data_IF_770154352442
#
_entry.id   IF_770154352442
#
_cell.length_a   1.000
_cell.length_b   1.000
_cell.length_c   1.000
_cell.angle_alpha   90.00
_cell.angle_beta   90.00
_cell.angle_gamma   90.00
#
_symmetry.space_group_name_H-M   'P 1'
#
loop_
_entity.id
_entity.type
_entity.pdbx_description
1 polymer ?
#
# COMPACT_ATOMS: atom_id res chain seq x y z
N UNK A 1 -14.81 -22.59 -38.96
CA UNK A 1 -13.77 -23.45 -38.00
C UNK A 1 -12.68 -22.79 -37.61
N UNK A 2 -11.40 -22.51 -38.40
CA UNK A 2 -10.33 -22.07 -38.68
C UNK A 2 -10.53 -20.24 -38.43
N UNK A 3 -11.20 -19.57 -38.97
CA UNK A 3 -12.00 -18.10 -38.77
C UNK A 3 -11.91 -17.87 -36.83
N UNK A 4 -13.28 -18.63 -36.89
CA UNK A 4 -13.79 -19.08 -35.14
C UNK A 4 -12.47 -18.65 -34.03
N UNK A 5 -11.60 -20.18 -34.65
CA UNK A 5 -10.54 -20.10 -33.38
C UNK A 5 -9.58 -18.67 -33.75
N UNK A 6 -9.22 -18.18 -34.38
CA UNK A 6 -8.61 -16.99 -34.79
C UNK A 6 -9.72 -15.76 -34.36
N UNK A 7 -10.63 -15.38 -34.02
CA UNK A 7 -11.34 -14.73 -33.35
C UNK A 7 -11.57 -15.03 -31.54
N UNK A 8 -11.23 -15.94 -31.13
CA UNK A 8 -11.54 -16.19 -29.53
C UNK A 8 -9.71 -15.83 -29.14
N UNK A 9 -9.09 -16.33 -29.83
CA UNK A 9 -7.60 -15.94 -29.32
C UNK A 9 -7.21 -14.87 -29.38
N UNK A 10 -7.85 -13.74 -30.20
CA UNK A 10 -7.79 -12.38 -30.49
C UNK A 10 -8.60 -11.58 -29.26
N UNK A 11 -9.53 -11.96 -28.35
CA UNK A 11 -10.37 -11.77 -27.53
C UNK A 11 -10.01 -12.09 -26.00
N UNK A 12 -8.90 -13.08 -25.82
CA UNK A 12 -8.08 -13.56 -25.24
C UNK A 12 -6.93 -12.45 -24.46
N UNK A 13 -6.21 -12.32 -25.75
CA UNK A 13 -5.39 -11.58 -25.46
C UNK A 13 -5.25 -10.07 -25.32
N UNK A 14 -6.39 -9.50 -24.99
CA UNK A 14 -6.94 -7.33 -24.34
C UNK A 14 -7.26 -7.78 -23.11
N UNK A 15 -6.89 -8.74 -22.35
CA UNK A 15 -7.50 -8.93 -20.51
C UNK A 15 -6.45 -8.58 -20.29
N UNK A 16 -5.78 -6.66 -19.54
CA UNK A 16 -5.09 -6.55 -18.56
C UNK A 16 -5.27 -6.80 -16.97
N UNK A 17 -5.32 -7.44 -16.69
CA UNK A 17 -5.56 -7.57 -15.24
C UNK A 17 -4.38 -6.68 -14.36
N UNK A 18 -5.66 -5.96 -13.87
CA UNK A 18 -4.91 -4.58 -12.64
C UNK A 18 -4.87 -5.12 -11.44
N UNK A 19 -3.25 -5.48 -10.92
CA UNK A 19 -3.04 -5.95 -9.88
C UNK A 19 -3.44 -4.62 -8.63
N UNK A 20 -4.02 -3.99 -9.27
CA UNK A 20 -4.36 -3.75 -7.30
C UNK A 20 -5.44 -4.05 -6.73
N UNK A 21 -4.84 -3.14 -4.98
CA UNK A 21 -5.70 -3.45 -4.14
C UNK A 21 -6.56 -2.03 -3.54
N UNK A 22 -8.15 -2.50 -3.42
CA UNK A 22 -9.24 -2.01 -2.88
C UNK A 22 -9.35 -2.40 -1.42
N UNK A 23 -9.08 -1.70 -0.51
CA UNK A 23 -9.55 -1.56 0.84
C UNK A 23 -10.91 -1.19 0.94
N UNK A 24 -11.89 -1.70 0.88
CA UNK A 24 -13.13 -1.34 1.49
C UNK A 24 -13.76 0.10 0.26
N UNK A 25 -13.08 -0.50 -0.85
CA UNK A 25 -14.02 0.10 -2.11
C UNK A 25 -13.83 -0.97 -3.29
N UNK A 26 -14.22 -0.76 -4.61
CA UNK A 26 -14.01 -1.94 -5.82
C UNK A 26 -13.41 -0.80 -6.82
N UNK A 27 -13.57 0.22 -6.57
CA UNK A 27 -12.54 1.67 -7.70
C UNK A 27 -11.58 2.49 -7.00
N UNK A 28 -10.43 1.48 -6.79
CA UNK A 28 -9.23 2.13 -6.67
C UNK A 28 -8.84 2.75 -7.66
N UNK A 29 -8.23 3.72 -7.32
CA UNK A 29 -7.56 5.25 -8.20
C UNK A 29 -6.92 3.86 -8.97
N UNK A 30 -6.59 4.68 -10.74
CA UNK A 30 -5.99 3.89 -11.37
C UNK A 30 -4.64 4.40 -11.36
N UNK A 31 -4.11 5.63 -10.57
CA UNK A 31 -2.74 5.55 -10.52
C UNK A 31 -2.32 5.06 -9.39
N UNK A 32 -2.49 4.27 -8.46
CA UNK A 32 -2.39 3.66 -6.99
C UNK A 32 -2.65 1.91 -7.09
N UNK A 33 -1.35 1.30 -6.40
CA UNK A 33 -1.33 0.01 -6.43
C UNK A 33 -2.13 -0.44 -5.03
N UNK A 34 -2.24 0.28 -4.28
CA UNK A 34 -3.47 0.38 -3.16
C UNK A 34 -4.31 1.60 -2.47
N UNK A 35 -5.47 1.44 -2.41
CA UNK A 35 -6.39 2.39 -2.63
C UNK A 35 -7.06 1.89 -0.97
N UNK A 36 -7.65 2.82 -0.09
CA UNK A 36 -8.44 2.30 1.11
C UNK A 36 -9.36 3.50 1.47
N UNK A 37 -10.84 3.07 1.22
CA UNK A 37 -11.84 4.16 1.28
C UNK A 37 -11.94 5.34 2.42
N UNK A 38 -12.26 5.98 2.39
CA UNK A 38 -12.36 6.96 3.48
C UNK A 38 -13.58 6.41 4.30
N UNK A 39 -13.97 5.19 4.34
CA UNK A 39 -15.42 4.58 4.87
C UNK A 39 -15.36 3.54 5.03
N UNK A 40 -15.80 2.44 6.21
CA UNK A 40 -16.19 1.54 6.54
C UNK A 40 -17.48 0.88 5.68
N UNK A 41 -18.08 0.18 5.91
CA UNK A 41 -19.16 -0.83 5.30
C UNK A 41 -20.31 -0.17 5.73
N UNK A 42 -20.62 0.48 6.90
CA UNK A 42 -21.52 1.21 7.75
C UNK A 42 -21.47 2.39 6.84
N UNK A 43 -20.92 3.04 6.29
CA UNK A 43 -20.28 4.43 5.53
C UNK A 43 -19.80 5.32 6.51
N UNK A 44 -19.56 4.80 7.75
CA UNK A 44 -19.01 5.71 8.70
C UNK A 44 -17.38 6.17 8.31
N UNK A 45 -16.85 7.56 8.54
CA UNK A 45 -15.62 7.89 8.21
C UNK A 45 -14.85 7.11 9.16
N UNK A 46 -13.68 7.18 8.13
CA UNK A 46 -12.67 6.10 9.04
C UNK A 46 -11.30 6.95 8.58
N UNK A 47 -10.22 6.71 9.25
CA UNK A 47 -8.77 7.22 8.64
C UNK A 47 -8.07 6.14 8.42
N UNK A 48 -6.78 5.80 7.34
CA UNK A 48 -5.93 4.54 8.04
C UNK A 48 -4.74 5.04 8.96
N UNK A 49 -4.40 3.81 9.69
CA UNK A 49 -3.25 3.26 10.78
C UNK A 49 -2.55 2.87 10.06
N UNK A 50 -1.35 3.11 9.45
CA UNK A 50 -0.39 2.35 8.88
C UNK A 50 1.39 1.60 9.68
N UNK A 51 0.90 0.55 9.75
CA UNK A 51 1.34 -0.23 11.02
C UNK A 51 1.51 0.59 12.58
N UNK A 52 1.09 0.38 13.38
CA UNK A 52 1.11 1.04 14.44
C UNK A 52 2.14 -0.28 15.31
N UNK A 53 3.53 0.36 15.59
CA UNK A 53 4.51 0.07 16.61
C UNK A 53 4.89 0.72 17.11
N UNK A 54 5.33 0.17 18.19
CA UNK A 54 6.12 0.73 19.43
C UNK A 54 7.41 1.09 18.82
N UNK A 55 8.27 2.48 19.20
CA UNK A 55 9.96 2.24 19.03
C UNK A 55 10.68 1.19 18.79
N UNK A 56 10.41 0.47 19.67
CA UNK A 56 11.41 -0.86 20.03
C UNK A 56 11.11 -1.97 19.00
N UNK A 57 9.51 -1.89 18.44
CA UNK A 57 8.77 -2.87 17.60
C UNK A 57 9.57 -2.43 16.03
N UNK A 58 9.61 -0.88 16.04
CA UNK A 58 10.36 -0.56 14.72
C UNK A 58 11.75 -0.90 14.54
N UNK A 59 12.68 -0.21 15.18
CA UNK A 59 14.35 -1.30 15.57
C UNK A 59 14.07 -2.41 15.45
N UNK A 60 13.26 -3.18 15.57
CA UNK A 60 13.13 -4.76 15.46
C UNK A 60 13.71 -5.08 13.89
N UNK A 61 12.88 -4.24 13.28
CA UNK A 61 12.60 -4.57 11.64
C UNK A 61 13.89 -4.81 11.04
N UNK A 62 13.81 -6.33 10.77
CA UNK A 62 14.99 -6.73 10.23
C UNK A 62 14.80 -5.99 8.67
N UNK A 63 15.94 -5.55 8.43
CA UNK A 63 16.25 -5.42 6.97
C UNK A 63 15.34 -4.38 6.33
N UNK A 64 14.96 -3.40 6.71
CA UNK A 64 13.61 -2.42 6.13
C UNK A 64 13.96 -1.69 5.45
N UNK A 65 12.80 -2.31 4.60
CA UNK A 65 12.91 -1.00 2.89
C UNK A 65 13.23 -0.01 2.78
N UNK A 66 14.16 1.01 2.08
CA UNK A 66 14.16 2.54 2.35
C UNK A 66 12.65 3.15 1.50
N UNK A 67 12.19 3.82 2.60
CA UNK A 67 10.76 4.38 2.56
C UNK A 67 9.64 3.66 3.42
N UNK A 68 9.81 2.61 3.95
CA UNK A 68 9.36 1.64 4.63
C UNK A 68 8.31 2.92 6.08
N UNK A 69 7.50 2.73 5.54
CA UNK A 69 5.91 3.80 6.39
C UNK A 69 5.34 3.06 8.02
N UNK A 70 5.69 3.36 8.88
CA UNK A 70 5.16 2.93 10.38
C UNK A 70 4.67 4.23 11.06
N UNK A 71 3.64 3.70 11.79
CA UNK A 71 3.14 4.84 13.14
C UNK A 71 3.91 4.41 14.40
N UNK A 72 4.54 5.10 15.04
CA UNK A 72 5.43 5.13 15.93
C UNK A 72 4.65 5.41 17.10
N UNK A 73 4.55 4.27 18.26
CA UNK A 73 3.31 4.61 18.96
C UNK A 73 3.48 5.31 20.34
N UNK A 74 5.18 5.24 20.58
CA UNK A 74 5.45 5.34 21.85
C UNK A 74 6.31 7.11 21.21
N UNK A 75 6.39 7.49 20.50
CA UNK A 75 6.76 8.59 19.66
C UNK A 75 5.58 9.60 19.20
N UNK A 76 4.42 8.66 18.82
CA UNK A 76 3.17 9.52 18.30
C UNK A 76 3.51 10.10 17.09
N UNK A 77 4.52 9.45 15.86
CA UNK A 77 4.56 10.11 14.83
C UNK A 77 4.32 9.31 13.94
N UNK A 78 4.16 9.42 12.49
CA UNK A 78 4.28 8.88 11.07
C UNK A 78 5.69 9.09 10.99
N UNK A 79 6.80 7.31 11.01
CA UNK A 79 8.00 7.36 10.48
C UNK A 79 8.33 7.22 8.89
N UNK A 80 9.10 7.63 8.59
CA UNK A 80 9.62 7.06 6.85
C UNK A 80 11.26 6.03 7.20
N UNK A 81 11.48 5.04 6.91
CA UNK A 81 12.76 4.74 6.74
C UNK A 81 13.60 5.56 5.51
N UNK A 82 14.59 6.60 5.82
CA UNK A 82 15.26 7.03 4.85
C UNK A 82 16.82 6.23 4.60
N UNK A 83 17.13 5.56 5.46
CA UNK A 83 18.31 4.63 5.68
C UNK A 83 18.09 3.52 4.76
N UNK A 84 18.64 2.74 4.85
CA UNK A 84 19.55 1.44 3.43
C UNK A 84 18.75 0.15 4.53
N UNK A 85 18.41 -1.07 4.02
CA UNK A 85 17.73 -2.23 4.88
C UNK A 85 19.62 -3.02 5.93
N UNK A 86 20.56 -2.23 5.67
CA UNK A 86 21.20 -2.83 6.72
C UNK A 86 21.74 -1.77 7.51
N UNK A 87 21.36 -0.30 7.14
CA UNK A 87 21.02 0.47 8.20
C UNK A 87 20.39 1.49 7.76
N UNK A 88 19.28 1.09 9.23
CA UNK A 88 17.90 1.57 8.80
C UNK A 88 17.91 3.39 9.50
N UNK A 89 17.67 4.15 9.06
CA UNK A 89 17.40 5.58 9.43
C UNK A 89 16.05 6.31 9.74
N UNK A 90 15.24 5.97 10.95
CA UNK A 90 13.84 6.41 11.18
C UNK A 90 13.51 7.76 11.46
N UNK A 91 12.87 8.19 10.68
CA UNK A 91 12.46 10.26 10.80
C UNK A 91 11.09 9.91 10.95
N UNK A 92 10.48 10.95 11.73
CA UNK A 92 9.33 11.56 11.93
C UNK A 92 9.23 12.43 10.43
N UNK A 93 7.76 12.04 10.04
CA UNK A 93 7.80 13.07 9.25
C UNK A 93 6.91 14.14 9.65
N UNK A 94 7.45 15.50 9.56
CA UNK A 94 6.98 16.93 10.11
C UNK A 94 6.85 17.68 8.70
N UNK A 95 5.55 18.27 9.21
CA UNK A 95 5.10 19.52 7.88
C UNK A 95 6.07 20.68 8.15
N UNK A 96 6.78 21.13 7.57
CA UNK A 96 7.30 22.52 7.38
C UNK A 96 6.57 23.86 8.17
#
# INVERSE_FOLDING_TARGET
MKKVIILISGVLATSYAHGQVGINTTTPHPSSILTVAPTDINGQYKGSLLSPMTTGQINSIANPAKGLLVYDTTVKCLKVNSGIPTAPKWACIKTK
#
